data_IF_009700837855
#
_entry.id   IF_009700837855
#
_cell.length_a   1.000
_cell.length_b   1.000
_cell.length_c   1.000
_cell.angle_alpha   90.00
_cell.angle_beta   90.00
_cell.angle_gamma   90.00
#
_symmetry.space_group_name_H-M   'P 1'
#
loop_
_entity.id
_entity.type
_entity.pdbx_description
1 polymer ?
#
# COMPACT_ATOMS: atom_id res chain seq x y z
N UNK A 1 0.50 11.10 10.66
CA UNK A 1 0.76 9.70 10.64
C UNK A 1 -0.26 8.65 11.21
N UNK A 2 -0.50 8.20 10.08
CA UNK A 2 -1.55 6.48 10.33
C UNK A 2 -0.98 5.61 9.92
N UNK A 3 -1.15 4.32 10.13
CA UNK A 3 -0.48 2.79 9.66
C UNK A 3 -1.67 2.92 9.05
N UNK A 4 -1.19 2.09 7.62
CA UNK A 4 -1.79 1.07 6.74
C UNK A 4 -1.10 -0.19 6.85
N UNK A 5 -2.07 -0.96 7.26
CA UNK A 5 -2.22 -2.58 6.98
C UNK A 5 -2.40 -3.11 6.27
N UNK A 6 -1.31 -3.80 5.36
CA UNK A 6 -1.67 -4.62 3.98
C UNK A 6 -2.35 -6.09 4.35
N UNK A 7 -3.20 -6.10 4.36
CA UNK A 7 -3.83 -7.26 4.50
C UNK A 7 -3.74 -8.08 3.55
N UNK A 8 -2.86 -9.24 3.93
CA UNK A 8 -3.04 -10.41 2.52
C UNK A 8 -3.63 -11.74 3.09
N UNK A 9 -4.57 -12.17 2.04
CA UNK A 9 -4.88 -13.58 2.71
C UNK A 9 -4.41 -14.25 3.29
N UNK A 10 -4.59 -15.18 4.29
CA UNK A 10 -3.97 -16.17 4.96
C UNK A 10 -3.53 -17.16 3.39
N UNK A 11 -4.39 -17.71 2.26
CA UNK A 11 -4.03 -18.25 1.56
C UNK A 11 -2.70 -17.99 0.21
N UNK A 12 -2.57 -16.67 0.91
CA UNK A 12 -1.23 -15.94 -0.08
C UNK A 12 -0.40 -15.99 0.64
N UNK A 13 -0.53 -15.83 1.84
CA UNK A 13 0.72 -15.08 3.16
C UNK A 13 1.92 -16.24 2.55
N UNK A 14 1.84 -17.15 2.56
CA UNK A 14 2.56 -18.53 2.72
C UNK A 14 3.69 -18.54 1.12
N UNK A 15 2.96 -18.06 -0.06
CA UNK A 15 3.45 -17.97 -1.54
C UNK A 15 4.18 -17.24 -0.95
N UNK A 16 3.93 -15.42 -0.40
CA UNK A 16 4.67 -14.43 -0.42
C UNK A 16 5.85 -15.22 0.66
N UNK A 17 5.71 -15.66 1.52
CA UNK A 17 7.05 -16.19 2.58
C UNK A 17 8.11 -16.87 2.09
N UNK A 18 7.47 -17.75 0.95
CA UNK A 18 8.59 -18.62 0.68
C UNK A 18 9.35 -18.12 -0.58
N UNK A 19 9.58 -16.65 -0.74
CA UNK A 19 9.88 -16.30 -2.26
C UNK A 19 10.25 -14.53 -1.92
N UNK A 20 10.78 -13.45 -2.31
CA UNK A 20 10.57 -12.35 -2.30
C UNK A 20 9.75 -11.76 -3.40
N UNK A 21 9.48 -10.98 -2.45
CA UNK A 21 8.14 -9.46 -3.81
C UNK A 21 8.35 -8.22 -2.70
N UNK A 22 7.93 -7.46 -3.58
CA UNK A 22 7.73 -5.62 -3.98
C UNK A 22 6.46 -5.49 -3.15
N UNK A 23 6.38 -4.23 -2.07
CA UNK A 23 5.22 -3.93 -2.26
C UNK A 23 5.17 -2.13 -2.78
N UNK A 24 4.35 -2.20 -3.70
CA UNK A 24 4.42 -0.32 -4.26
C UNK A 24 3.10 0.20 -4.02
N UNK A 25 2.92 1.32 -3.21
CA UNK A 25 2.13 2.22 -3.10
C UNK A 25 2.28 3.36 -4.03
N UNK A 26 0.69 3.69 -4.28
CA UNK A 26 0.34 4.98 -5.01
C UNK A 26 -0.47 5.47 -4.75
N UNK A 27 -0.66 6.92 -4.62
CA UNK A 27 -1.50 7.81 -4.44
C UNK A 27 -2.47 8.27 -5.75
N UNK A 28 -3.58 8.20 -6.40
CA UNK A 28 -4.33 8.86 -7.37
C UNK A 28 -3.34 8.67 -9.06
N UNK A 29 -2.88 7.37 -8.61
CA UNK A 29 -2.04 6.44 -9.49
C UNK A 29 -0.39 6.86 -9.54
N UNK A 30 -0.26 7.88 -8.69
CA UNK A 30 1.25 8.22 -8.57
C UNK A 30 1.92 7.29 -7.56
N UNK A 31 3.37 7.19 -8.34
CA UNK A 31 4.05 6.19 -7.24
C UNK A 31 4.11 7.51 -5.82
N UNK A 32 4.15 7.01 -4.54
CA UNK A 32 4.93 7.44 -3.42
C UNK A 32 6.05 6.66 -2.76
N UNK A 33 5.58 5.37 -2.53
CA UNK A 33 7.19 4.32 -1.96
C UNK A 33 6.78 3.10 -2.82
N UNK A 34 8.03 2.47 -2.28
CA UNK A 34 8.31 0.59 -2.22
C UNK A 34 8.88 0.44 -1.05
N UNK A 35 8.43 -1.09 -1.24
CA UNK A 35 9.44 -1.73 -0.06
C UNK A 35 10.05 -2.88 -1.01
N UNK A 36 11.03 -3.13 -1.38
CA UNK A 36 11.53 -3.96 -2.51
C UNK A 36 11.57 -5.32 -1.76
N UNK A 37 11.62 -5.17 -0.65
CA UNK A 37 11.63 -6.85 0.02
C UNK A 37 10.92 -6.84 1.33
N UNK A 38 9.28 -7.07 0.33
CA UNK A 38 8.30 -7.15 1.73
C UNK A 38 8.61 -8.05 2.64
N UNK A 39 7.45 -8.41 3.70
CA UNK A 39 7.39 -9.26 4.79
C UNK A 39 6.16 -9.23 5.10
N UNK A 40 5.40 -10.56 5.85
CA UNK A 40 4.54 -10.39 6.52
C UNK A 40 3.93 -11.00 8.11
N UNK A 41 3.00 -10.12 8.52
CA UNK A 41 2.51 -8.66 8.50
C UNK A 41 3.03 -7.77 7.84
N UNK A 42 2.99 -7.01 6.68
CA UNK A 42 2.94 -5.63 6.46
C UNK A 42 2.38 -4.67 7.10
N UNK A 43 3.02 -3.32 7.33
CA UNK A 43 2.67 -2.66 7.68
C UNK A 43 3.67 -1.17 7.50
N UNK A 44 2.80 -0.44 7.10
CA UNK A 44 3.28 1.19 6.16
C UNK A 44 3.02 2.17 7.20
N UNK A 45 4.14 2.96 7.43
CA UNK A 45 3.76 4.60 8.19
C UNK A 45 3.48 5.14 6.93
N UNK A 46 2.32 5.97 6.95
CA UNK A 46 1.40 6.82 6.04
C UNK A 46 1.61 8.23 6.09
N UNK A 47 1.40 9.63 5.71
CA UNK A 47 1.11 10.81 5.86
C UNK A 47 0.07 11.19 4.50
N UNK A 48 -0.95 11.23 4.82
CA UNK A 48 -1.86 11.67 4.05
C UNK A 48 -2.05 12.96 4.09
N UNK A 49 -1.51 14.00 5.03
CA UNK A 49 -1.60 15.21 5.40
C UNK A 49 -0.75 15.82 3.97
N UNK A 50 -0.05 15.10 3.42
CA UNK A 50 1.01 15.57 2.35
C UNK A 50 0.18 15.82 0.87
N UNK A 51 -0.95 15.27 0.79
CA UNK A 51 -1.90 15.13 -0.20
C UNK A 51 -2.67 16.64 -0.03
N UNK A 52 -3.50 16.96 -0.56
CA UNK A 52 -3.92 18.23 -0.74
C UNK A 52 -5.57 18.11 0.02
N UNK A 53 -6.26 18.41 0.48
CA UNK A 53 -7.65 18.31 0.44
C UNK A 53 -8.10 18.11 -0.30
N UNK A 54 -9.17 17.08 0.06
CA UNK A 54 -10.04 16.11 -1.01
C UNK A 54 -10.34 14.50 -0.89
N UNK A 55 -10.85 14.25 -1.66
CA UNK A 55 -10.99 12.28 -1.85
C UNK A 55 -9.61 12.04 -2.74
N UNK A 56 -9.29 11.02 -2.28
CA UNK A 56 -7.78 10.61 -2.75
C UNK A 56 -8.00 8.78 -2.65
N UNK A 57 -7.31 8.30 -3.84
CA UNK A 57 -7.56 7.12 -4.04
C UNK A 57 -5.64 6.17 -3.32
N UNK A 58 -5.81 5.35 -2.33
CA UNK A 58 -4.09 4.88 -2.46
C UNK A 58 -4.37 3.20 -2.82
N UNK A 59 -3.22 3.34 -3.49
CA UNK A 59 -3.63 2.10 -3.75
C UNK A 59 -2.35 1.11 -3.73
N UNK A 60 -2.70 -0.51 -3.18
CA UNK A 60 -1.14 -1.13 -2.86
C UNK A 60 -0.63 -2.07 -4.20
N UNK A 61 0.34 -1.87 -4.84
CA UNK A 61 0.75 -3.77 -5.55
C UNK A 61 1.57 -4.11 -4.58
N UNK A 62 1.44 -5.74 -4.83
CA UNK A 62 2.44 -6.68 -4.42
C UNK A 62 3.12 -6.99 -5.54
N UNK A 63 3.99 -7.57 -6.28
CA UNK A 63 4.73 -7.75 -7.18
C UNK A 63 6.00 -9.00 -6.88
N UNK A 64 5.23 -10.67 -7.09
CA UNK A 64 6.07 -11.41 -6.58
C UNK A 64 7.26 -11.82 -7.55
N UNK A 65 8.69 -12.75 -7.13
CA UNK A 65 9.50 -13.15 -8.13
C UNK A 65 8.99 -13.72 -8.88
N UNK A 66 8.40 -14.29 -8.50
CA UNK A 66 7.87 -15.96 -9.31
C UNK A 66 6.51 -15.72 -10.00
N UNK A 67 5.96 -13.95 -10.67
CA UNK A 67 5.11 -13.41 -11.57
C UNK A 67 3.71 -13.69 -10.76
N UNK A 68 3.73 -13.11 -9.80
CA UNK A 68 2.71 -13.29 -8.49
C UNK A 68 2.19 -11.77 -8.70
N UNK A 69 0.49 -11.24 -8.97
CA UNK A 69 0.13 -9.87 -9.00
C UNK A 69 -0.70 -9.87 -7.82
N UNK A 70 -1.04 -8.68 -7.30
CA UNK A 70 -1.87 -8.75 -5.95
C UNK A 70 -2.21 -6.89 -6.14
N UNK A 71 -3.78 -6.39 -5.65
CA UNK A 71 -3.95 -5.12 -5.70
C UNK A 71 -4.75 -4.46 -4.91
N UNK A 72 -4.92 -3.72 -4.50
CA UNK A 72 -6.13 -3.51 -3.34
C UNK A 72 -5.90 -1.70 -3.37
N UNK A 73 -7.65 -1.37 -3.35
CA UNK A 73 -7.32 0.05 -3.32
C UNK A 73 -8.13 0.56 -2.10
N UNK A 74 -7.65 1.68 -1.70
CA UNK A 74 -8.70 2.26 -0.26
C UNK A 74 -9.04 3.52 -0.39
N UNK A 75 -10.37 4.06 -0.70
CA UNK A 75 -10.81 5.72 -0.81
C UNK A 75 -10.44 6.20 0.73
N UNK A 76 -9.63 7.48 0.69
CA UNK A 76 -9.60 8.13 2.39
C UNK A 76 -9.72 9.70 1.83
N UNK A 77 -9.98 10.21 2.62
CA UNK A 77 -10.46 11.89 2.62
C UNK A 77 -9.14 12.42 3.42
N UNK A 78 -8.90 14.19 3.02
CA UNK A 78 -8.20 14.72 3.45
C UNK A 78 -8.71 16.00 4.04
N UNK A 79 -8.92 16.35 5.20
CA UNK A 79 -9.77 17.29 5.44
C UNK A 79 -9.20 18.48 4.65
N UNK A 80 -10.29 19.89 4.64
CA UNK A 80 -9.79 21.11 4.40
C UNK A 80 -9.62 22.21 4.94
N UNK A 81 -8.44 21.98 6.17
CA UNK A 81 -8.34 23.26 7.03
C UNK A 81 -8.49 24.59 6.98
N UNK A 82 -8.82 24.93 6.21
CA UNK A 82 -9.41 26.41 5.65
C UNK A 82 -10.26 26.94 7.21
N UNK A 83 -9.50 27.58 7.39
CA UNK A 83 -9.75 28.53 8.94
C UNK A 83 -10.24 29.96 7.94
#
# INVERSE_FOLDING_TARGET
MTTVMVDIPKADKKVLEESLFEVGFFVDGEFVSEEEQGYVPFTWNFDPRRFGPGEHVLTVNISGFSGQVGSASLLFSVPNNSK
#
